data_IF_915344623019
#
_entry.id   IF_915344623019
#
_cell.length_a   1.000
_cell.length_b   1.000
_cell.length_c   1.000
_cell.angle_alpha   90.00
_cell.angle_beta   90.00
_cell.angle_gamma   90.00
#
_symmetry.space_group_name_H-M   'P 1'
#
loop_
_entity.id
_entity.type
_entity.pdbx_description
1 polymer ?
#
# COMPACT_ATOMS: atom_id res chain seq x y z
N UNK A 1 -44.43 43.56 43.27
CA UNK A 1 -43.53 42.47 43.40
C UNK A 1 -43.54 41.33 42.11
N UNK A 2 -42.21 41.81 41.45
CA UNK A 2 -41.90 41.25 40.04
C UNK A 2 -41.63 39.50 39.80
N UNK A 3 -42.57 38.33 40.09
CA UNK A 3 -41.78 37.68 39.91
C UNK A 3 -40.49 37.31 38.55
N UNK A 4 -39.55 37.00 38.91
CA UNK A 4 -38.74 36.75 37.54
C UNK A 4 -38.72 35.66 37.27
N UNK A 5 -38.72 35.12 36.07
CA UNK A 5 -38.72 33.93 36.10
C UNK A 5 -37.10 33.33 35.76
N UNK A 6 -36.99 32.26 35.34
CA UNK A 6 -35.78 31.96 35.53
C UNK A 6 -35.30 31.29 33.76
N UNK A 7 -34.55 31.97 33.41
CA UNK A 7 -34.22 31.71 31.77
C UNK A 7 -33.28 31.02 31.61
N UNK A 8 -34.54 29.75 30.62
CA UNK A 8 -34.27 28.28 30.06
C UNK A 8 -32.86 28.83 29.24
N UNK A 9 -31.66 27.95 29.80
CA UNK A 9 -30.71 28.04 28.92
C UNK A 9 -30.86 26.88 28.11
N UNK A 10 -30.81 27.77 26.64
CA UNK A 10 -30.88 27.13 25.50
C UNK A 10 -29.70 26.45 25.17
N UNK A 11 -29.83 25.47 25.69
CA UNK A 11 -29.08 24.13 24.78
C UNK A 11 -28.93 24.31 23.57
N UNK A 12 -28.01 24.89 23.31
CA UNK A 12 -27.41 25.41 21.38
C UNK A 12 -26.86 23.29 21.43
N UNK A 13 -27.14 22.90 20.46
CA UNK A 13 -26.10 21.61 20.33
C UNK A 13 -24.73 22.49 20.12
N UNK A 14 -23.42 21.95 20.86
CA UNK A 14 -22.34 22.64 20.43
C UNK A 14 -22.09 21.83 18.92
N UNK A 15 -21.61 22.35 17.57
CA UNK A 15 -21.31 21.97 16.77
C UNK A 15 -19.83 21.31 16.82
N UNK A 16 -19.74 20.44 16.28
CA UNK A 16 -18.91 19.07 16.77
C UNK A 16 -17.29 19.90 16.54
N UNK A 17 -16.66 20.47 17.06
CA UNK A 17 -15.56 20.65 17.30
C UNK A 17 -14.07 20.04 16.74
N UNK A 18 -13.92 20.12 15.13
CA UNK A 18 -13.45 19.36 14.31
C UNK A 18 -11.81 19.76 14.93
N UNK A 19 -11.72 20.52 15.85
CA UNK A 19 -10.17 20.50 16.34
C UNK A 19 -9.62 19.66 17.72
N UNK A 20 -9.92 18.58 16.44
CA UNK A 20 -8.48 17.90 16.98
C UNK A 20 -7.20 18.10 15.65
N UNK A 21 -6.85 19.02 16.42
CA UNK A 21 -4.95 18.41 16.71
C UNK A 21 -4.71 18.23 15.34
N UNK A 22 -4.61 19.06 14.06
CA UNK A 22 -3.22 18.84 13.45
C UNK A 22 -1.89 18.43 13.72
N UNK A 23 -1.79 17.57 14.07
CA UNK A 23 -0.37 17.17 14.17
C UNK A 23 -0.22 15.15 14.24
N UNK A 24 -0.79 15.15 13.20
CA UNK A 24 -0.84 13.65 12.80
C UNK A 24 0.46 13.32 12.88
N UNK A 25 0.80 12.32 13.97
CA UNK A 25 1.78 11.50 13.88
C UNK A 25 1.68 11.29 12.59
N UNK A 26 2.51 10.91 11.76
CA UNK A 26 2.81 9.89 10.57
C UNK A 26 2.11 8.51 10.85
N UNK A 27 0.66 7.99 9.88
CA UNK A 27 0.34 6.94 10.55
C UNK A 27 1.40 5.39 10.48
N UNK A 28 1.41 4.53 11.16
CA UNK A 28 2.32 3.95 10.57
C UNK A 28 2.44 3.11 9.12
N UNK A 29 0.80 2.90 8.54
CA UNK A 29 0.85 2.38 7.52
C UNK A 29 1.39 3.73 6.17
N UNK A 30 1.61 4.97 6.33
CA UNK A 30 1.69 5.80 5.74
C UNK A 30 3.37 5.32 5.21
N UNK A 31 4.04 5.22 6.57
CA UNK A 31 5.69 5.09 6.56
C UNK A 31 5.69 4.10 5.88
N UNK A 32 5.11 2.59 5.99
CA UNK A 32 4.74 1.58 5.80
C UNK A 32 4.75 1.38 3.77
N UNK A 33 3.87 2.11 3.91
CA UNK A 33 3.75 2.54 2.21
C UNK A 33 5.23 3.50 1.76
N UNK A 34 5.49 3.99 2.37
CA UNK A 34 6.76 4.77 1.49
C UNK A 34 7.49 4.23 1.49
N UNK A 35 7.82 3.64 2.40
CA UNK A 35 8.98 2.39 2.62
C UNK A 35 9.25 1.56 1.41
N UNK A 36 7.90 0.70 0.90
CA UNK A 36 7.66 -0.13 0.28
C UNK A 36 7.61 0.62 -1.37
N UNK A 37 6.99 1.89 -0.92
CA UNK A 37 7.21 2.75 -2.77
C UNK A 37 9.23 2.51 -2.75
N UNK A 38 9.63 3.11 -1.42
CA UNK A 38 10.92 3.83 -1.73
C UNK A 38 11.94 2.54 -2.55
N UNK A 39 11.46 1.30 -1.41
CA UNK A 39 12.29 -0.13 -1.99
C UNK A 39 12.09 -0.37 -3.64
N UNK A 40 10.85 0.20 -3.92
CA UNK A 40 10.25 -0.26 -5.53
C UNK A 40 11.17 0.08 -6.55
N UNK A 41 11.30 1.68 -5.99
CA UNK A 41 12.20 2.46 -7.29
C UNK A 41 13.54 2.41 -6.95
N UNK A 42 13.82 2.03 -6.09
CA UNK A 42 15.35 1.21 -5.84
C UNK A 42 15.68 -0.17 -6.27
N UNK A 43 14.62 -0.71 -7.21
CA UNK A 43 14.85 -2.03 -7.09
C UNK A 43 14.83 -2.23 -8.62
N UNK A 44 14.88 -1.07 -9.50
CA UNK A 44 14.95 -0.53 -10.79
C UNK A 44 16.87 -0.52 -11.28
N UNK A 45 16.98 0.90 -10.69
CA UNK A 45 18.76 0.94 -10.86
C UNK A 45 19.41 -0.28 -10.43
N UNK A 46 18.58 -1.38 -9.37
CA UNK A 46 19.58 -2.40 -8.92
C UNK A 46 19.51 -3.25 -9.95
N UNK A 47 18.34 -3.71 -10.45
CA UNK A 47 18.36 -4.59 -11.51
C UNK A 47 19.10 -4.47 -13.21
N UNK A 48 19.04 -3.19 -13.14
CA UNK A 48 19.74 -2.56 -14.45
C UNK A 48 20.80 -2.80 -14.26
N UNK A 49 21.59 -2.11 -13.09
CA UNK A 49 23.33 -2.19 -13.20
C UNK A 49 23.62 -3.99 -12.93
N UNK A 50 23.01 -4.80 -12.18
CA UNK A 50 22.98 -5.98 -11.96
C UNK A 50 23.30 -6.89 -13.31
N UNK A 51 22.46 -6.21 -14.40
CA UNK A 51 22.30 -6.77 -15.77
C UNK A 51 23.41 -6.38 -16.61
N UNK A 52 23.66 -4.96 -16.34
CA UNK A 52 25.03 -4.69 -17.62
C UNK A 52 25.79 -5.07 -17.06
N UNK A 53 26.23 -4.82 -15.71
CA UNK A 53 27.88 -5.43 -15.03
C UNK A 53 27.78 -7.23 -14.63
N UNK A 54 27.12 -7.62 -15.05
CA UNK A 54 26.77 -9.24 -14.75
C UNK A 54 26.90 -9.16 -13.31
N UNK A 55 26.54 -8.85 -12.68
CA UNK A 55 26.81 -8.68 -10.97
C UNK A 55 25.76 -9.55 -10.54
N UNK A 56 26.29 -11.30 -10.07
CA UNK A 56 25.26 -12.19 -9.91
C UNK A 56 24.38 -11.69 -8.00
N UNK A 57 25.43 -11.24 -7.46
CA UNK A 57 24.97 -10.95 -6.04
C UNK A 57 24.15 -9.36 -6.23
N UNK A 58 24.07 -8.85 -7.06
CA UNK A 58 22.71 -7.94 -7.22
C UNK A 58 21.79 -8.64 -7.74
N UNK A 59 21.51 -9.64 -8.92
CA UNK A 59 20.66 -10.09 -9.20
C UNK A 59 20.03 -10.96 -7.99
N UNK A 60 20.79 -11.70 -7.17
CA UNK A 60 20.30 -12.17 -5.63
C UNK A 60 19.61 -11.50 -4.88
N UNK A 61 20.60 -10.16 -4.73
CA UNK A 61 19.54 -8.96 -3.72
C UNK A 61 18.00 -8.73 -4.03
N UNK A 62 18.27 -8.43 -5.97
CA UNK A 62 16.88 -8.30 -6.36
C UNK A 62 16.14 -9.01 -6.37
N UNK A 63 15.95 -10.27 -6.34
CA UNK A 63 15.77 -11.26 -5.88
C UNK A 63 15.06 -11.36 -4.57
N UNK A 64 15.92 -11.45 -3.87
CA UNK A 64 15.08 -11.24 -2.20
C UNK A 64 14.38 -10.22 -1.97
N UNK A 65 14.56 -8.90 -2.49
CA UNK A 65 13.85 -7.73 -2.27
C UNK A 65 12.16 -7.93 -2.96
N UNK A 66 12.17 -9.06 -4.49
CA UNK A 66 10.69 -9.19 -4.89
C UNK A 66 10.44 -10.48 -3.97
N UNK A 67 11.09 -10.93 -3.30
CA UNK A 67 10.42 -11.81 -2.34
C UNK A 67 9.52 -11.15 -1.02
N UNK A 68 9.84 -9.97 -0.71
CA UNK A 68 9.46 -9.24 0.16
C UNK A 68 8.53 -8.43 -0.07
N UNK A 69 8.71 -7.94 -1.20
CA UNK A 69 7.61 -7.26 -1.91
C UNK A 69 6.08 -8.14 -2.48
N UNK A 70 6.45 -9.43 -2.77
CA UNK A 70 5.52 -10.10 -2.92
C UNK A 70 4.69 -10.87 -1.86
N UNK A 71 5.52 -11.39 -0.77
CA UNK A 71 4.72 -11.02 0.30
C UNK A 71 4.12 -9.91 1.36
N UNK A 72 4.45 -8.61 0.85
CA UNK A 72 3.69 -7.45 1.31
C UNK A 72 2.29 -7.35 0.19
N UNK A 73 2.32 -7.44 -0.83
CA UNK A 73 1.58 -7.66 -1.83
C UNK A 73 0.49 -8.74 -1.49
N UNK A 74 1.14 -9.59 -1.05
CA UNK A 74 0.02 -10.79 -0.47
C UNK A 74 -0.92 -10.46 0.81
N UNK A 75 0.32 -9.96 1.78
CA UNK A 75 -0.55 -9.37 3.02
C UNK A 75 -1.72 -8.16 2.74
N UNK A 76 -1.41 -7.27 1.59
CA UNK A 76 -2.35 -6.21 1.52
C UNK A 76 -3.16 -6.80 0.50
N UNK A 77 -3.25 -7.51 -0.81
CA UNK A 77 -4.21 -8.36 -0.80
C UNK A 77 -5.56 -9.16 0.05
N UNK A 78 -4.66 -9.81 0.98
CA UNK A 78 -5.87 -10.53 2.10
C UNK A 78 -6.47 -9.58 2.68
N UNK A 79 -5.72 -8.42 3.13
CA UNK A 79 -6.57 -7.11 4.00
C UNK A 79 -7.76 -6.59 3.16
N UNK A 80 -7.31 -6.16 1.54
CA UNK A 80 -8.29 -6.14 0.62
C UNK A 80 -9.50 -6.58 0.86
N UNK A 81 -9.07 -8.33 0.29
CA UNK A 81 -10.14 -8.95 0.40
C UNK A 81 -11.44 -9.08 1.72
N UNK A 82 -10.30 -8.87 3.13
CA UNK A 82 -11.51 -8.75 4.44
C UNK A 82 -12.05 -7.66 4.48
N UNK A 83 -11.35 -6.74 3.95
CA UNK A 83 -12.22 -5.49 3.99
C UNK A 83 -13.40 -5.25 2.82
N UNK A 84 -13.74 -5.99 1.94
CA UNK A 84 -14.69 -6.35 1.05
C UNK A 84 -15.79 -7.57 1.85
N UNK A 85 -15.68 -7.46 2.92
CA UNK A 85 -16.64 -8.38 3.91
C UNK A 85 -17.23 -6.97 5.18
N UNK A 86 -16.09 -6.14 5.74
CA UNK A 86 -17.05 -5.12 6.23
C UNK A 86 -16.16 -4.51 5.78
N UNK A 87 -17.45 -3.39 4.71
CA UNK A 87 -17.38 -2.41 4.09
C UNK A 87 -17.24 -1.04 5.04
N UNK A 88 -17.50 -1.47 6.26
CA UNK A 88 -18.22 0.17 6.75
C UNK A 88 -17.09 0.29 7.43
N UNK A 89 -16.23 -0.79 8.55
CA UNK A 89 -14.88 -0.30 9.13
C UNK A 89 -14.34 0.44 7.95
N UNK A 90 -14.10 -0.03 6.72
CA UNK A 90 -13.27 0.33 5.87
C UNK A 90 -13.38 1.91 5.59
N UNK A 91 -14.66 2.41 5.52
CA UNK A 91 -15.42 3.50 5.10
C UNK A 91 -15.35 4.01 6.89
N UNK A 92 -14.95 3.99 7.73
CA UNK A 92 -14.99 4.38 8.44
C UNK A 92 -13.13 4.50 8.88
N UNK A 93 -12.56 3.85 8.46
CA UNK A 93 -11.22 4.06 8.86
C UNK A 93 -10.01 4.86 7.84
N UNK A 94 -10.77 5.07 6.92
CA UNK A 94 -10.69 6.37 5.34
C UNK A 94 -11.50 7.86 6.06
N UNK A 95 -12.12 7.64 6.64
CA UNK A 95 -12.83 9.11 6.39
C UNK A 95 -13.38 8.95 5.30
N UNK A 96 -13.96 8.38 4.36
CA UNK A 96 -15.14 8.20 3.32
C UNK A 96 -16.26 8.20 3.48
N UNK A 97 -16.54 7.89 4.78
CA UNK A 97 -18.52 8.77 4.98
C UNK A 97 -18.70 9.36 5.08
N UNK A 98 -19.40 10.23 4.04
CA UNK A 98 -20.04 11.35 3.86
C UNK A 98 -21.57 10.93 3.75
N UNK A 99 -22.46 11.69 5.36
CA UNK A 99 -23.07 12.19 6.32
C UNK A 99 -24.71 12.39 4.97
N UNK A 100 -24.24 12.91 3.94
CA UNK A 100 -24.85 13.54 3.04
C UNK A 100 -25.26 12.72 2.25
N UNK A 101 -25.30 11.40 1.69
CA UNK A 101 -24.83 10.57 0.94
C UNK A 101 -25.86 9.04 1.19
N UNK A 102 -26.72 8.41 0.41
CA UNK A 102 -27.11 7.05 0.89
C UNK A 102 -26.21 6.32 0.90
N UNK A 103 -26.01 4.95 1.81
CA UNK A 103 -25.16 4.34 2.68
C UNK A 103 -25.12 3.28 1.37
N UNK A 104 -25.73 2.94 0.81
CA UNK A 104 -25.74 2.05 -0.20
C UNK A 104 -25.08 2.28 -1.17
N UNK A 105 -25.18 3.57 -1.50
CA UNK A 105 -24.59 3.90 -2.69
C UNK A 105 -23.03 4.51 -2.02
N UNK A 106 -22.34 4.82 -0.64
CA UNK A 106 -21.13 4.29 -0.95
C UNK A 106 -20.23 3.26 -0.02
N UNK A 107 -21.09 2.35 -0.06
CA UNK A 107 -20.80 0.99 -0.06
C UNK A 107 -20.40 1.03 -1.67
N UNK A 108 -21.23 0.84 -2.15
CA UNK A 108 -21.10 0.54 -3.70
C UNK A 108 -19.85 0.83 -3.96
N UNK A 109 -19.70 1.68 -4.42
CA UNK A 109 -18.19 2.59 -4.66
C UNK A 109 -17.27 2.43 -3.87
N UNK A 110 -17.26 1.92 -2.64
CA UNK A 110 -16.12 1.47 -1.50
C UNK A 110 -15.63 0.24 -2.27
N UNK A 111 -16.78 -0.75 -2.34
CA UNK A 111 -16.45 -2.16 -2.95
C UNK A 111 -15.89 -2.44 -3.65
N UNK A 112 -16.54 -1.26 -5.10
CA UNK A 112 -15.93 -1.38 -6.63
C UNK A 112 -14.02 -0.73 -6.64
N UNK A 113 -13.84 0.43 -5.46
CA UNK A 113 -12.46 0.88 -5.46
C UNK A 113 -11.55 -0.50 -4.44
N UNK A 114 -12.08 -1.02 -3.80
CA UNK A 114 -11.64 -2.22 -3.39
C UNK A 114 -10.89 -3.38 -4.58
N UNK A 115 -12.31 -3.23 -5.11
CA UNK A 115 -12.18 -4.81 -6.35
C UNK A 115 -11.15 -3.71 -7.11
N UNK A 116 -10.58 -2.73 -7.77
CA UNK A 116 -9.56 -2.08 -8.23
C UNK A 116 -8.43 -2.27 -7.77
N UNK A 117 -8.49 -1.97 -6.87
CA UNK A 117 -7.46 -2.58 -6.19
C UNK A 117 -6.86 -3.70 -5.89
N UNK A 118 -7.94 -4.68 -5.73
CA UNK A 118 -7.33 -6.34 -5.53
C UNK A 118 -7.03 -6.63 -6.83
N UNK A 119 -7.44 -5.77 -8.19
CA UNK A 119 -6.60 -6.53 -8.95
C UNK A 119 -5.39 -5.60 -9.73
N UNK A 120 -5.37 -4.90 -9.34
CA UNK A 120 -4.04 -3.82 -9.22
C UNK A 120 -2.66 -4.88 -8.48
N UNK A 121 -3.23 -5.22 -7.47
CA UNK A 121 -2.41 -6.05 -6.71
C UNK A 121 -1.73 -7.30 -7.29
N UNK A 122 -3.08 -8.20 -7.41
CA UNK A 122 -3.15 -8.94 -8.74
C UNK A 122 -1.69 -9.09 -9.71
N UNK A 123 -2.52 -8.44 -10.76
CA UNK A 123 -1.37 -7.76 -11.69
C UNK A 123 -0.05 -7.56 -11.63
N UNK A 124 0.41 -6.72 -10.65
CA UNK A 124 1.59 -6.78 -9.56
C UNK A 124 2.23 -7.62 -8.93
N UNK A 125 1.54 -9.13 -8.35
CA UNK A 125 2.14 -10.20 -8.17
C UNK A 125 2.73 -11.15 -9.48
N UNK A 126 2.05 -11.43 -10.30
CA UNK A 126 2.10 -11.74 -11.83
C UNK A 126 3.00 -10.71 -12.23
N UNK A 127 3.05 -9.69 -12.13
CA UNK A 127 4.41 -9.24 -12.55
C UNK A 127 5.83 -9.07 -12.38
N UNK A 128 6.09 -9.65 -10.46
CA UNK A 128 7.03 -9.82 -9.75
C UNK A 128 7.43 -11.56 -9.94
N UNK A 129 6.53 -12.71 -10.35
CA UNK A 129 6.62 -13.40 -10.91
C UNK A 129 7.50 -13.77 -11.80
N UNK A 130 6.72 -13.12 -12.99
CA UNK A 130 7.73 -12.78 -14.05
C UNK A 130 8.94 -12.20 -14.13
N UNK A 131 9.27 -11.20 -13.46
CA UNK A 131 10.59 -10.87 -13.43
C UNK A 131 11.53 -11.53 -12.27
N UNK A 132 11.36 -11.81 -11.25
CA UNK A 132 11.54 -13.43 -10.69
C UNK A 132 12.55 -14.25 -11.73
N UNK A 133 11.18 -14.95 -12.65
CA UNK A 133 11.52 -15.89 -13.92
C UNK A 133 12.61 -15.71 -14.69
N UNK A 134 12.98 -14.44 -15.23
CA UNK A 134 13.47 -13.72 -16.18
C UNK A 134 14.93 -13.25 -15.55
N UNK A 135 15.02 -12.79 -14.00
CA UNK A 135 16.09 -12.42 -13.32
C UNK A 135 16.90 -14.02 -12.87
N UNK A 136 16.46 -14.77 -12.88
CA UNK A 136 16.67 -16.41 -12.43
C UNK A 136 17.26 -16.91 -13.66
N UNK A 137 16.87 -16.63 -15.11
CA UNK A 137 17.32 -17.31 -15.68
C UNK A 137 18.40 -16.75 -16.23
N UNK A 138 18.81 -15.26 -16.21
CA UNK A 138 20.02 -14.47 -16.29
C UNK A 138 21.00 -14.61 -15.62
N UNK A 139 20.74 -14.86 -13.76
CA UNK A 139 21.61 -15.50 -12.95
C UNK A 139 22.06 -16.31 -13.50
N UNK A 140 21.62 -17.74 -13.87
CA UNK A 140 21.89 -18.95 -14.07
C UNK A 140 23.20 -18.72 -15.38
N UNK A 141 22.34 -18.27 -16.67
CA UNK A 141 23.22 -17.61 -17.68
C UNK A 141 24.69 -17.46 -16.82
N UNK A 142 25.07 -16.04 -16.50
CA UNK A 142 26.48 -15.30 -15.95
C UNK A 142 26.81 -16.55 -15.08
N UNK A 143 26.24 -17.35 -14.33
CA UNK A 143 27.33 -18.27 -13.40
C UNK A 143 27.66 -19.31 -14.28
N UNK A 144 27.42 -19.97 -15.42
CA UNK A 144 26.97 -20.79 -16.44
C UNK A 144 28.50 -20.89 -17.42
N UNK A 145 28.44 -19.15 -17.44
CA UNK A 145 29.56 -18.95 -18.94
C UNK A 145 31.25 -18.72 -17.57
N UNK A 146 31.98 -19.91 -17.94
CA UNK A 146 32.95 -19.93 -17.26
C UNK A 146 34.12 -18.57 -17.59
N UNK A 147 34.51 -17.74 -16.27
CA UNK A 147 35.19 -16.63 -16.51
C UNK A 147 36.65 -16.89 -17.42
N UNK A 148 36.48 -16.49 -18.43
CA UNK A 148 37.35 -16.32 -19.39
C UNK A 148 37.81 -15.18 -19.32
N UNK A 149 37.90 -14.16 -18.50
CA UNK A 149 38.32 -12.92 -18.30
C UNK A 149 39.40 -12.91 -16.97
N UNK A 150 39.42 -13.57 -16.37
CA UNK A 150 40.73 -13.96 -15.18
C UNK A 150 41.90 -14.04 -16.05
N UNK A 151 42.11 -13.82 -17.41
CA UNK A 151 43.72 -14.16 -18.31
C UNK A 151 44.15 -12.75 -18.79
N UNK A 152 43.99 -11.68 -18.53
CA UNK A 152 44.66 -10.61 -19.07
C UNK A 152 45.17 -9.93 -17.73
#
# INVERSE_FOLDING_TARGET
>A
MKMQAPISDCLLPRPPTWSQSSCSPFNDYQIAMLVFAGVNIFMGPLVFVSVTKGWPTGLRLYSLLTCICMAFAGTALVFTIWSQLDVQSFLASYNWFDATRPEADQELNARFVLAVYSVGIIAYFAFLIFALFVVEQHRKYILAVPNSEEQI
#
